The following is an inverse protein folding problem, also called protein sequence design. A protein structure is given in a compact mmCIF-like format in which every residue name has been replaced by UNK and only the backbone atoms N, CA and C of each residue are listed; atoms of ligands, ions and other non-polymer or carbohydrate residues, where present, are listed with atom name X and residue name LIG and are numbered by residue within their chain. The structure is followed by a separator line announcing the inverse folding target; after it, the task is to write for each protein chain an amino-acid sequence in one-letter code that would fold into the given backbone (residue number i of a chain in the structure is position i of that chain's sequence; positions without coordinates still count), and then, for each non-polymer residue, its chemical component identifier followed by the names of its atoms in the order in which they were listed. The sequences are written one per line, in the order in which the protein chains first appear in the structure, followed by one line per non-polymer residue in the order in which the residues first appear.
data_IF_735367522447
#
_entry.id   IF_735367522447
#
_cell.length_a   1.000
_cell.length_b   1.000
_cell.length_c   1.000
_cell.angle_alpha   90.00
_cell.angle_beta   90.00
_cell.angle_gamma   90.00
#
_symmetry.space_group_name_H-M   'P 1'
#
loop_
_entity.id
_entity.type
_entity.pdbx_description
1 polymer ?
#
# COMPACT_ATOMS: atom_id res chain seq x y z
N UNK A 1 -32.59 -22.20 7.29
CA UNK A 1 -31.37 -22.89 7.50
C UNK A 1 -29.91 -22.41 7.20
N UNK A 2 -29.43 -22.37 7.70
CA UNK A 2 -28.25 -21.70 6.94
C UNK A 2 -26.76 -22.90 7.47
N UNK A 3 -25.89 -22.43 6.80
CA UNK A 3 -24.52 -23.07 7.12
C UNK A 3 -23.46 -21.88 7.29
N UNK A 4 -22.35 -22.52 8.50
CA UNK A 4 -21.40 -21.82 8.16
C UNK A 4 -20.00 -21.92 7.62
N UNK A 5 -19.85 -21.78 6.64
CA UNK A 5 -18.66 -21.41 5.93
C UNK A 5 -17.17 -21.20 6.14
N UNK A 6 -16.22 -21.80 5.74
CA UNK A 6 -14.85 -21.30 5.70
C UNK A 6 -14.83 -20.47 4.51
N UNK A 7 -13.12 -20.07 4.31
CA UNK A 7 -13.27 -19.33 3.38
C UNK A 7 -12.71 -20.27 1.51
N UNK A 8 -12.58 -21.47 2.21
CA UNK A 8 -12.12 -22.44 0.97
C UNK A 8 -13.41 -22.52 0.56
N UNK A 9 -14.59 -22.79 1.11
CA UNK A 9 -16.39 -23.19 0.69
C UNK A 9 -16.72 -21.66 -0.27
N UNK A 10 -16.10 -20.65 0.32
CA UNK A 10 -16.76 -19.60 -0.54
C UNK A 10 -15.41 -19.19 -1.88
N UNK A 11 -14.90 -20.11 -1.91
CA UNK A 11 -13.96 -19.81 -3.29
C UNK A 11 -13.17 -18.38 -2.92
N UNK A 12 -12.40 -18.45 -1.77
CA UNK A 12 -11.90 -17.75 -1.47
C UNK A 12 -9.71 -17.89 -1.06
N UNK A 13 -9.36 -17.15 -0.21
CA UNK A 13 -7.97 -17.72 -0.26
C UNK A 13 -7.35 -17.14 0.79
N UNK A 14 -6.85 -17.38 1.81
CA UNK A 14 -5.56 -16.42 2.46
C UNK A 14 -5.07 -15.58 2.05
N UNK A 15 -4.74 -15.00 0.81
CA UNK A 15 -4.15 -14.30 -0.29
C UNK A 15 -4.72 -13.36 0.14
N UNK A 16 -6.68 -13.32 -0.25
CA UNK A 16 -7.62 -12.94 -0.23
C UNK A 16 -7.55 -11.82 1.22
N UNK A 17 -7.59 -12.96 2.47
CA UNK A 17 -8.14 -12.75 4.11
C UNK A 17 -7.04 -13.10 4.71
N UNK A 18 -6.12 -12.25 4.36
CA UNK A 18 -4.68 -12.62 5.55
C UNK A 18 -5.35 -13.23 6.82
N UNK A 19 -6.40 -12.77 7.35
CA UNK A 19 -6.42 -13.24 8.98
C UNK A 19 -7.72 -14.24 9.20
N UNK A 20 -8.31 -15.29 8.39
CA UNK A 20 -8.84 -15.54 7.87
C UNK A 20 -8.14 -17.35 8.58
N UNK A 21 -9.20 -18.15 9.59
CA UNK A 21 -8.42 -19.04 9.75
C UNK A 21 -8.61 -20.52 8.62
N UNK A 22 -7.43 -21.00 8.38
CA UNK A 22 -7.06 -22.27 7.74
C UNK A 22 -8.05 -22.71 7.85
N UNK A 23 -8.12 -23.56 8.85
CA UNK A 23 -9.51 -24.81 9.49
C UNK A 23 -10.21 -24.03 9.96
N UNK A 24 -11.41 -24.06 9.54
CA UNK A 24 -12.67 -23.39 10.17
C UNK A 24 -13.68 -22.88 9.33
N UNK A 25 -14.38 -21.85 10.44
CA UNK A 25 -15.50 -21.09 10.07
C UNK A 25 -14.58 -19.73 9.89
N UNK A 26 -14.94 -19.08 8.78
CA UNK A 26 -14.28 -17.85 8.57
C UNK A 26 -15.49 -16.66 9.14
N UNK A 27 -14.93 -16.45 10.02
CA UNK A 27 -14.86 -14.82 11.15
C UNK A 27 -14.58 -13.98 10.03
N UNK A 28 -15.60 -12.96 9.83
CA UNK A 28 -15.51 -11.56 9.49
C UNK A 28 -15.10 -10.78 10.31
N UNK A 29 -14.38 -9.83 9.90
CA UNK A 29 -13.47 -8.58 10.66
C UNK A 29 -14.65 -7.73 11.02
N UNK A 30 -15.15 -7.22 10.35
CA UNK A 30 -16.16 -5.84 10.16
C UNK A 30 -17.73 -6.57 10.91
N UNK A 31 -18.15 -5.75 11.32
CA UNK A 31 -19.64 -5.78 11.18
C UNK A 31 -20.57 -5.80 10.51
N UNK A 32 -21.17 -6.80 10.33
CA UNK A 32 -22.09 -7.05 8.96
C UNK A 32 -23.63 -7.98 9.82
N UNK A 33 -24.65 -7.27 8.92
CA UNK A 33 -25.85 -7.98 9.10
C UNK A 33 -26.32 -9.31 8.93
N UNK A 34 -27.01 -9.90 9.73
CA UNK A 34 -27.68 -11.43 8.97
C UNK A 34 -28.63 -11.02 8.06
N UNK A 35 -28.05 -12.02 7.22
CA UNK A 35 -28.81 -12.29 5.76
C UNK A 35 -28.32 -11.05 4.62
N UNK A 36 -27.56 -10.43 5.18
CA UNK A 36 -26.37 -9.31 4.04
C UNK A 36 -25.65 -10.40 3.28
N UNK A 37 -25.62 -10.27 2.05
CA UNK A 37 -25.13 -10.82 0.88
C UNK A 37 -23.74 -10.63 1.03
N UNK A 38 -22.74 -12.02 1.18
CA UNK A 38 -21.70 -12.14 1.31
C UNK A 38 -20.77 -10.97 0.53
N UNK A 39 -20.65 -11.22 -0.74
CA UNK A 39 -19.93 -10.26 -1.51
C UNK A 39 -19.56 -9.14 -1.09
N UNK A 40 -21.18 -8.52 -0.71
CA UNK A 40 -21.25 -6.95 -0.22
C UNK A 40 -20.33 -6.84 0.46
N UNK A 41 -20.40 -7.82 1.95
CA UNK A 41 -20.22 -7.46 3.48
C UNK A 41 -18.58 -7.97 3.63
N UNK A 42 -17.92 -8.57 2.64
CA UNK A 42 -16.71 -8.63 2.63
C UNK A 42 -15.97 -7.56 1.04
N UNK A 43 -16.88 -6.41 0.86
CA UNK A 43 -15.64 -5.75 0.02
C UNK A 43 -15.72 -6.90 -1.38
N UNK A 44 -16.19 -7.78 -1.91
CA UNK A 44 -15.79 -8.39 -3.30
C UNK A 44 -16.87 -7.58 -4.38
N UNK A 45 -17.68 -7.06 -4.25
CA UNK A 45 -18.38 -6.57 -5.24
C UNK A 45 -18.07 -5.30 -5.58
N UNK A 46 -17.21 -4.88 -6.63
CA UNK A 46 -16.32 -4.53 -6.94
C UNK A 46 -16.18 -4.57 -8.65
N UNK A 47 -16.14 -3.14 -9.16
CA UNK A 47 -15.70 -3.67 -10.67
C UNK A 47 -13.70 -2.90 -10.62
N UNK A 48 -13.45 -4.30 -11.38
CA UNK A 48 -12.24 -3.36 -11.58
C UNK A 48 -12.24 -3.35 -12.75
N UNK A 49 -11.25 -2.76 -13.42
CA UNK A 49 -10.58 -2.45 -15.03
C UNK A 49 -9.31 -2.50 -14.97
N UNK A 50 -9.22 -3.34 -16.32
CA UNK A 50 -7.47 -3.88 -15.86
C UNK A 50 -6.77 -2.98 -17.40
N UNK A 51 -5.86 -2.43 -17.41
CA UNK A 51 -5.01 -1.63 -18.31
C UNK A 51 -4.06 -1.74 -18.79
N UNK A 52 -3.61 -2.28 -19.70
CA UNK A 52 -2.24 -2.90 -21.07
C UNK A 52 -1.58 -1.55 -20.92
N UNK A 53 -0.56 -1.03 -19.80
CA UNK A 53 0.39 0.04 -19.82
C UNK A 53 1.53 0.18 -21.21
N UNK A 54 1.72 1.11 -22.19
CA UNK A 54 2.66 0.59 -22.73
C UNK A 54 4.25 0.91 -22.33
N UNK A 55 5.15 0.83 -22.13
CA UNK A 55 6.61 1.35 -21.85
C UNK A 55 6.70 2.66 -21.65
N UNK A 56 6.35 3.66 -22.59
CA UNK A 56 6.45 5.13 -23.14
C UNK A 56 5.22 5.65 -22.34
N UNK A 57 4.36 5.10 -21.49
CA UNK A 57 3.50 5.71 -20.80
C UNK A 57 3.47 5.15 -19.07
N UNK A 58 5.13 5.58 -18.40
CA UNK A 58 4.83 5.29 -16.87
C UNK A 58 4.16 6.22 -16.06
N UNK A 59 3.84 7.23 -16.43
CA UNK A 59 2.94 7.91 -15.50
C UNK A 59 1.56 6.98 -15.66
N UNK A 60 1.18 6.99 -16.11
CA UNK A 60 0.05 6.10 -16.48
C UNK A 60 -0.19 4.67 -15.30
N UNK A 61 0.85 4.17 -14.78
CA UNK A 61 1.37 3.25 -13.58
C UNK A 61 0.42 3.21 -12.35
N UNK A 62 -0.07 4.93 -12.08
CA UNK A 62 -0.89 5.37 -11.23
C UNK A 62 -2.24 5.32 -11.20
N UNK A 63 -3.07 5.24 -10.26
CA UNK A 63 -4.34 5.96 -10.41
C UNK A 63 -4.69 7.49 -10.78
N UNK A 64 -3.63 7.92 -10.58
CA UNK A 64 -3.76 9.78 -10.50
C UNK A 64 -3.06 10.04 -12.10
N UNK A 65 -1.62 9.05 -12.95
CA UNK A 65 -1.96 8.95 -14.01
C UNK A 65 -2.94 8.69 -14.89
N UNK A 66 -3.43 7.27 -14.53
CA UNK A 66 -4.88 7.06 -15.65
C UNK A 66 -6.22 8.24 -15.18
N UNK A 67 -6.40 8.94 -13.92
CA UNK A 67 -7.24 9.84 -13.76
C UNK A 67 -6.70 11.01 -14.68
N UNK A 68 -5.52 11.59 -15.19
CA UNK A 68 -5.34 12.78 -15.90
C UNK A 68 -5.42 12.10 -17.37
N UNK A 69 -5.11 11.08 -17.65
CA UNK A 69 -5.37 10.41 -19.01
C UNK A 69 -6.61 10.68 -19.72
N UNK A 70 -7.63 9.86 -18.63
CA UNK A 70 -9.16 9.89 -18.95
C UNK A 70 -9.30 11.30 -18.52
N UNK A 71 -9.62 12.20 -18.14
CA UNK A 71 -9.77 13.30 -17.79
C UNK A 71 -10.08 14.19 -19.29
N UNK A 72 -8.27 14.08 -19.92
CA UNK A 72 -8.14 14.76 -21.42
C UNK A 72 -9.65 13.52 -22.68
N UNK A 73 -9.16 12.69 -22.35
CA UNK A 73 -9.67 11.38 -23.11
C UNK A 73 -11.13 11.85 -23.49
N UNK A 74 -11.88 12.24 -22.27
CA UNK A 74 -13.49 12.54 -21.81
C UNK A 74 -13.85 13.70 -21.64
N UNK A 75 -12.55 14.87 -21.93
CA UNK A 75 -13.04 16.62 -21.63
C UNK A 75 -13.71 16.88 -20.32
N UNK A 76 -13.06 15.61 -19.35
CA UNK A 76 -13.72 15.85 -17.88
C UNK A 76 -12.75 16.91 -17.30
N UNK A 77 -13.19 17.20 -16.25
CA UNK A 77 -11.99 18.08 -14.85
C UNK A 77 -11.60 16.70 -14.37
N UNK A 78 -10.00 16.91 -14.25
CA UNK A 78 -9.41 16.44 -12.99
C UNK A 78 -9.79 17.00 -11.50
N UNK A 79 -10.31 15.94 -10.74
CA UNK A 79 -10.24 16.28 -9.69
C UNK A 79 -9.78 15.67 -8.38
N UNK A 80 -8.46 16.72 -8.20
CA UNK A 80 -7.44 16.16 -7.25
C UNK A 80 -7.23 16.19 -5.84
N UNK A 81 -7.34 15.47 -5.16
CA UNK A 81 -7.30 15.57 -3.90
C UNK A 81 -6.00 15.64 -3.07
N UNK A 82 -6.32 17.22 -2.39
CA UNK A 82 -5.05 17.65 -1.61
C UNK A 82 -5.17 17.03 -0.22
N UNK A 83 -3.92 16.06 0.08
CA UNK A 83 -4.05 15.70 1.06
C UNK A 83 -2.79 17.02 2.46
N UNK A 84 -4.01 16.63 3.76
CA UNK A 84 -4.12 17.75 4.74
C UNK A 84 -2.54 16.93 5.72
N UNK A 85 -1.13 17.39 5.73
CA UNK A 85 -0.69 16.99 6.63
C UNK A 85 -0.86 17.63 8.06
N UNK A 86 -0.55 16.97 8.78
CA UNK A 86 -0.44 17.43 10.25
C UNK A 86 0.60 17.17 10.89
N UNK A 87 1.77 17.89 11.05
CA UNK A 87 2.78 17.94 11.85
C UNK A 87 2.68 18.05 13.40
N UNK A 88 2.92 16.90 13.93
CA UNK A 88 3.28 17.06 15.20
C UNK A 88 4.14 18.12 16.06
N UNK A 89 5.43 19.02 15.39
CA UNK A 89 6.17 19.58 15.90
C UNK A 89 7.74 18.69 15.97
N UNK A 90 8.64 19.51 16.58
CA UNK A 90 10.19 19.11 16.48
C UNK A 90 10.56 18.87 15.04
N UNK A 91 11.88 19.16 15.12
CA UNK A 91 13.18 19.20 13.82
C UNK A 91 13.53 17.49 13.77
N UNK A 92 13.10 17.25 12.68
CA UNK A 92 13.67 15.44 12.20
C UNK A 92 15.05 15.41 11.93
N UNK A 93 16.35 16.49 11.95
CA UNK A 93 16.96 15.83 12.41
C UNK A 93 17.27 15.75 13.78
N UNK A 94 16.79 16.17 14.61
CA UNK A 94 17.20 15.10 15.88
C UNK A 94 16.62 13.79 16.30
N UNK A 95 16.03 13.11 15.27
CA UNK A 95 15.83 11.72 14.83
C UNK A 95 16.24 10.99 14.07
N UNK A 96 16.64 11.40 12.37
CA UNK A 96 16.64 11.14 11.13
C UNK A 96 17.86 11.89 10.81
N UNK A 97 18.99 11.26 10.25
CA UNK A 97 19.39 12.66 9.05
C UNK A 97 19.50 11.29 7.50
N UNK A 98 19.52 12.29 6.39
CA UNK A 98 19.46 11.45 5.13
C UNK A 98 21.15 12.38 4.19
N UNK A 99 21.47 11.17 3.79
CA UNK A 99 22.79 11.74 3.13
C UNK A 99 22.84 10.63 1.55
N UNK A 100 22.62 11.93 0.37
CA UNK A 100 22.57 11.14 -1.01
C UNK A 100 23.93 11.71 -2.02
N UNK A 101 25.09 10.24 -2.04
CA UNK A 101 26.10 9.99 -2.24
C UNK A 101 26.13 10.20 -3.90
N UNK A 102 25.07 9.83 -4.42
CA UNK A 102 25.10 9.60 -5.73
C UNK A 102 23.97 10.42 -6.31
N UNK A 103 23.72 11.64 -6.25
CA UNK A 103 22.82 12.91 -7.01
C UNK A 103 22.32 12.67 -8.06
N UNK A 104 23.06 11.87 -9.53
CA UNK A 104 22.93 11.63 -10.72
C UNK A 104 22.01 10.76 -10.59
N UNK A 105 21.91 9.75 -9.88
CA UNK A 105 21.16 8.07 -10.11
C UNK A 105 19.97 8.65 -8.81
N UNK A 106 20.23 8.73 -8.15
CA UNK A 106 19.52 9.50 -7.13
C UNK A 106 19.35 11.19 -6.66
N UNK A 107 18.37 12.06 -7.71
CA UNK A 107 18.57 13.24 -7.07
C UNK A 107 17.99 14.20 -6.03
N UNK A 108 16.89 12.81 -5.45
CA UNK A 108 15.93 13.36 -4.39
C UNK A 108 15.52 12.23 -3.44
N UNK A 109 15.93 12.25 -2.08
CA UNK A 109 15.70 11.48 -1.46
C UNK A 109 14.94 11.98 0.07
N UNK A 110 13.51 11.53 0.31
CA UNK A 110 13.04 12.39 1.04
C UNK A 110 12.45 11.31 2.62
N UNK A 111 12.23 11.37 3.91
CA UNK A 111 12.31 10.96 5.16
C UNK A 111 11.03 11.51 5.39
N UNK A 112 10.62 10.89 6.06
CA UNK A 112 9.90 11.24 7.56
C UNK A 112 9.67 10.32 8.73
N UNK A 113 9.35 11.15 9.99
CA UNK A 113 9.21 10.09 11.17
C UNK A 113 8.24 9.71 11.55
N UNK A 114 7.51 9.21 12.11
CA UNK A 114 6.20 8.86 12.67
C UNK A 114 6.21 8.00 14.15
N UNK A 115 5.72 8.76 14.74
CA UNK A 115 5.97 8.20 16.33
C UNK A 115 4.62 7.28 16.66
N UNK A 116 4.65 6.62 18.01
CA UNK A 116 3.92 6.19 18.54
C UNK A 116 2.57 4.95 17.35
N UNK A 117 3.30 4.58 16.88
CA UNK A 117 3.08 3.56 15.80
C UNK A 117 2.31 2.39 16.39
N UNK A 118 1.21 2.24 15.91
CA UNK A 118 0.97 0.68 16.51
C UNK A 118 0.10 0.16 15.24
N UNK A 119 1.04 -1.53 14.79
CA UNK A 119 0.68 -2.11 14.58
C UNK A 119 -0.27 -2.84 14.37
N UNK A 120 -1.59 -2.80 13.07
CA UNK A 120 -2.77 -3.53 13.27
C UNK A 120 -3.32 -3.71 12.03
N UNK A 121 -4.85 -4.30 11.62
CA UNK A 121 -5.14 -4.28 10.16
C UNK A 121 -5.58 -2.90 9.69
N UNK A 122 -5.43 -2.46 8.36
CA UNK A 122 -5.76 -1.27 7.22
C UNK A 122 -7.19 -1.03 7.91
N UNK A 123 -7.57 0.26 7.96
CA UNK A 123 -8.97 0.62 7.72
C UNK A 123 -9.69 -0.41 6.35
N UNK A 124 -10.93 -0.67 6.19
CA UNK A 124 -11.58 -1.53 5.34
C UNK A 124 -11.45 -1.10 3.53
N UNK A 125 -12.06 0.07 3.67
CA UNK A 125 -12.31 0.88 2.80
C UNK A 125 -10.30 0.61 1.88
N UNK A 126 -9.63 0.63 2.72
CA UNK A 126 -8.31 0.99 2.11
C UNK A 126 -8.02 -0.95 1.87
N UNK A 127 -8.15 -1.87 2.41
CA UNK A 127 -8.20 -3.02 2.29
C UNK A 127 -8.82 -3.58 0.89
N UNK A 128 -9.82 -3.22 0.44
CA UNK A 128 -10.81 -3.40 -0.41
C UNK A 128 -10.01 -3.03 -1.56
N UNK A 129 -9.66 -1.76 -1.37
CA UNK A 129 -9.27 -1.03 -2.98
C UNK A 129 -7.68 -1.69 -3.09
N UNK A 130 -6.83 -2.30 -2.45
CA UNK A 130 -5.41 -3.02 -2.70
C UNK A 130 -5.64 -4.04 -3.18
N UNK A 131 -7.29 -5.09 -2.36
CA UNK A 131 -7.23 -6.05 -3.20
C UNK A 131 -7.94 -5.88 -4.25
N UNK A 132 -8.63 -5.15 -4.83
CA UNK A 132 -9.48 -4.89 -6.18
C UNK A 132 -8.26 -4.28 -7.18
N UNK A 133 -6.53 -3.77 -6.91
CA UNK A 133 -5.65 -3.72 -7.35
C UNK A 133 -4.90 -4.73 -7.85
N UNK A 134 -5.01 -6.28 -6.91
CA UNK A 134 -4.29 -7.39 -7.03
C UNK A 134 -2.91 -7.32 -6.26
N UNK A 135 -2.88 -6.10 -5.05
CA UNK A 135 -2.52 -6.17 -3.79
C UNK A 135 -3.15 -6.99 -2.26
N UNK A 136 -1.99 -7.82 -2.06
CA UNK A 136 -2.56 -8.35 -0.65
C UNK A 136 -2.55 -7.36 0.40
N UNK A 137 -3.66 -7.01 1.25
CA UNK A 137 -3.25 -6.15 2.36
C UNK A 137 -2.92 -7.21 3.67
N UNK A 138 -1.33 -6.44 4.21
CA UNK A 138 -0.57 -7.34 5.44
C UNK A 138 -0.70 -6.55 6.55
N UNK A 139 -0.73 -5.12 6.84
CA UNK A 139 -0.72 -4.39 7.72
C UNK A 139 -0.70 -3.03 7.56
N UNK A 140 -1.52 -2.37 8.49
CA UNK A 140 -1.55 -0.89 8.17
C UNK A 140 -0.37 -0.18 7.65
N UNK A 141 0.80 -0.69 7.89
CA UNK A 141 2.40 0.62 7.38
C UNK A 141 2.42 -0.40 5.64
N UNK A 142 2.58 -1.00 6.06
CA UNK A 142 2.65 -1.93 4.91
C UNK A 142 1.96 -1.29 3.64
N UNK A 143 0.18 -1.49 3.80
CA UNK A 143 -0.68 -1.34 3.28
C UNK A 143 -1.11 0.50 2.68
N UNK A 144 -0.88 1.48 3.70
CA UNK A 144 0.14 2.70 3.46
C UNK A 144 0.58 3.11 2.40
N UNK A 145 2.02 2.18 2.51
CA UNK A 145 3.41 2.60 1.59
C UNK A 145 3.04 2.06 -0.01
N UNK A 146 2.61 0.49 0.22
CA UNK A 146 1.78 0.15 -1.40
C UNK A 146 0.34 1.12 -1.62
N UNK A 147 -0.37 1.55 -0.77
CA UNK A 147 -1.88 2.41 -1.41
C UNK A 147 -1.09 3.43 -2.16
N UNK A 148 -0.39 4.49 -1.56
CA UNK A 148 0.31 5.38 -1.80
C UNK A 148 1.17 5.30 -3.19
N UNK A 149 1.74 4.25 -3.57
CA UNK A 149 2.81 3.94 -4.83
C UNK A 149 1.39 3.76 -5.52
N UNK A 150 0.66 2.62 -5.64
CA UNK A 150 -0.68 2.68 -6.24
C UNK A 150 -1.21 3.69 -6.85
N UNK A 151 -1.83 4.69 -6.06
CA UNK A 151 -2.48 6.03 -5.77
C UNK A 151 -1.52 7.27 -7.06
N UNK A 152 -0.18 7.40 -6.22
CA UNK A 152 0.57 8.30 -6.44
C UNK A 152 1.82 7.56 -7.75
N UNK A 153 1.93 6.69 -7.52
CA UNK A 153 3.47 6.35 -8.08
C UNK A 153 4.78 6.69 -8.11
N UNK A 154 4.30 6.82 -6.36
CA UNK A 154 6.01 6.75 -5.41
C UNK A 154 5.64 5.87 -4.79
N UNK A 155 6.90 4.99 -4.95
CA UNK A 155 7.28 3.92 -4.26
C UNK A 155 8.03 4.41 -2.88
N UNK A 156 7.33 3.79 -2.08
CA UNK A 156 8.16 3.96 -0.48
C UNK A 156 8.05 3.05 0.57
N UNK A 157 9.22 2.77 1.27
CA UNK A 157 9.67 2.02 2.25
C UNK A 157 9.37 2.19 3.77
N UNK A 158 8.90 1.81 4.68
CA UNK A 158 8.67 2.10 6.43
C UNK A 158 10.11 1.16 6.82
N UNK A 159 10.66 2.00 7.61
CA UNK A 159 11.63 1.45 8.39
C UNK A 159 11.08 2.00 10.45
N UNK A 160 11.66 0.91 10.67
CA UNK A 160 11.38 1.08 12.32
C UNK A 160 12.86 1.30 12.63
N UNK A 161 12.90 2.73 13.14
CA UNK A 161 14.32 3.52 13.55
C UNK A 161 15.04 2.92 14.28
N UNK A 162 14.56 1.72 15.18
CA UNK A 162 15.35 1.18 15.89
C UNK A 162 16.25 0.73 15.12
N UNK A 163 16.25 -0.35 14.19
CA UNK A 163 16.83 -0.59 13.19
C UNK A 163 18.12 0.30 12.14
N UNK A 164 17.65 1.24 12.15
CA UNK A 164 17.81 2.15 11.48
C UNK A 164 19.01 2.44 12.12
N UNK A 165 20.72 2.12 11.77
CA UNK A 165 21.83 2.33 12.39
C UNK A 165 22.40 3.65 12.20
N UNK A 166 23.07 4.17 13.19
CA UNK A 166 23.12 5.65 13.73
C UNK A 166 22.36 6.78 13.59
N UNK A 167 21.00 6.11 13.02
CA UNK A 167 19.86 7.35 12.72
C UNK A 167 20.47 7.56 11.21
N UNK A 168 20.58 7.24 10.27
CA UNK A 168 20.84 7.65 9.08
C UNK A 168 20.99 6.62 8.07
N UNK A 169 20.38 7.35 7.43
CA UNK A 169 19.94 6.49 5.42
C UNK A 169 20.95 7.24 4.84
N UNK A 170 21.76 6.26 3.90
CA UNK A 170 23.01 6.38 3.06
C UNK A 170 22.54 6.06 1.33
N UNK A 171 22.22 6.97 0.68
CA UNK A 171 21.82 6.36 -0.77
C UNK A 171 23.18 6.39 -1.03
N UNK A 172 23.73 5.58 -1.92
CA UNK A 172 24.71 5.15 -2.74
C UNK A 172 24.67 3.91 -3.53
N UNK A 173 25.92 4.27 -4.27
CA UNK A 173 26.21 2.83 -5.29
C UNK A 173 26.45 1.72 -4.41
N UNK A 174 26.34 0.51 -4.61
CA UNK A 174 27.03 -0.71 -4.27
C UNK A 174 28.74 -0.67 -4.28
N UNK A 175 29.48 -1.06 -3.67
CA UNK A 175 30.97 -1.39 -3.78
C UNK A 175 31.16 -2.58 -4.32
N UNK A 176 32.27 -2.59 -4.82
CA UNK A 176 32.59 -4.11 -5.44
C UNK A 176 32.78 -5.11 -4.17
N UNK A 177 31.94 -6.56 -4.60
CA UNK A 177 32.10 -7.43 -3.59
C UNK A 177 31.11 -7.66 -2.56
N UNK A 178 30.19 -6.25 -2.87
CA UNK A 178 28.82 -6.05 -1.66
C UNK A 178 27.65 -6.87 -2.63
N UNK A 179 27.13 -7.62 -1.70
CA UNK A 179 26.14 -8.68 -2.06
C UNK A 179 24.42 -7.80 -1.35
N UNK A 180 23.29 -8.09 -1.87
CA UNK A 180 22.29 -7.87 -0.76
C UNK A 180 21.28 -8.71 -1.53
N UNK A 181 20.16 -9.59 0.11
CA UNK A 181 19.31 -10.51 -0.62
C UNK A 181 18.31 -9.77 -0.19
N UNK A 182 17.47 -10.03 -1.69
CA UNK A 182 16.55 -9.14 -1.31
C UNK A 182 15.14 -9.78 -0.95
N UNK A 183 13.90 -9.18 -0.74
CA UNK A 183 12.40 -10.11 0.30
C UNK A 183 12.24 -11.19 -0.65
N UNK A 184 12.28 -11.51 -1.86
CA UNK A 184 12.32 -12.39 -2.31
C UNK A 184 13.10 -13.69 -2.59
N UNK A 185 14.46 -14.10 -1.93
CA UNK A 185 15.53 -14.34 -1.67
C UNK A 185 16.55 -13.81 -2.52
#
# INVERSE_FOLDING_TARGET
NGMMCSIAELNLTKGDFPYAAEDGIFLLQEDCQVGQDIASAIGCNDTCVEFEITPNRPDCLSVLGLAREAAVTFGKELKMHTPQVKGCGGDIHDYLSVEVRNPQLCPRYTAKVVKNVKIGPSPRWMRERLRASGVRPIDNIVDITNYVMLEYGQPMHAFDIEYVKDHKIIVRNAVSGETIQTLDG
#
